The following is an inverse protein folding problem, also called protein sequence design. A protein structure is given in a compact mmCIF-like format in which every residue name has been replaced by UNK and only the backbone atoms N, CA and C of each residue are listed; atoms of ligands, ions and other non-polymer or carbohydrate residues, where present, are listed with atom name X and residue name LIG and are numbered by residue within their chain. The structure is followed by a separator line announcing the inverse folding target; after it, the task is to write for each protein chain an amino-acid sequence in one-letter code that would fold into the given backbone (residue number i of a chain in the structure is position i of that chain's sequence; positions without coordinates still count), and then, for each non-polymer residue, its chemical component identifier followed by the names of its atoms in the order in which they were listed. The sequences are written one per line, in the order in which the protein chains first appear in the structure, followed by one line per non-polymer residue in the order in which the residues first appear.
data_IF_022813141553
#
_entry.id   IF_022813141553
#
_cell.length_a   1.000
_cell.length_b   1.000
_cell.length_c   1.000
_cell.angle_alpha   90.00
_cell.angle_beta   90.00
_cell.angle_gamma   90.00
#
_symmetry.space_group_name_H-M   'P 1'
#
loop_
_entity.id
_entity.type
_entity.pdbx_description
1 polymer ?
#
# COMPACT_ATOMS: atom_id res chain seq x y z
N UNK A 1 62.85 -28.10 22.49
CA UNK A 1 63.16 -27.21 21.31
C UNK A 1 61.24 -27.07 20.90
N UNK A 2 61.70 -25.84 20.53
CA UNK A 2 60.19 -24.71 20.68
C UNK A 2 59.98 -25.27 19.06
N UNK A 3 58.63 -25.72 19.01
CA UNK A 3 58.25 -25.44 17.60
C UNK A 3 56.94 -24.78 17.45
N UNK A 4 57.14 -24.07 15.87
CA UNK A 4 56.49 -23.01 15.77
C UNK A 4 55.56 -23.65 14.29
N UNK A 5 54.30 -23.79 14.76
CA UNK A 5 53.51 -23.64 13.66
C UNK A 5 53.03 -22.63 12.80
N UNK A 6 53.29 -22.31 11.55
CA UNK A 6 52.28 -21.60 10.76
C UNK A 6 51.22 -21.94 10.35
N UNK A 7 50.26 -20.91 11.25
CA UNK A 7 49.04 -20.90 10.36
C UNK A 7 48.77 -19.93 9.40
N UNK A 8 48.30 -20.61 8.13
CA UNK A 8 48.30 -20.01 6.96
C UNK A 8 46.78 -19.40 7.43
N UNK A 9 46.75 -17.92 7.11
CA UNK A 9 45.76 -17.38 7.13
C UNK A 9 44.48 -17.47 5.97
N UNK A 10 43.82 -18.25 6.31
CA UNK A 10 42.59 -18.41 5.87
C UNK A 10 41.81 -17.10 5.82
N UNK A 11 42.30 -16.18 5.10
CA UNK A 11 41.68 -14.63 4.79
C UNK A 11 40.06 -15.30 4.42
N UNK A 12 39.22 -15.03 5.80
CA UNK A 12 37.48 -15.06 5.51
C UNK A 12 37.41 -13.66 4.64
N UNK A 13 37.19 -13.91 3.51
CA UNK A 13 36.47 -12.53 3.11
C UNK A 13 35.17 -12.19 3.21
N UNK A 14 35.14 -11.42 4.40
CA UNK A 14 33.49 -10.60 5.10
C UNK A 14 33.40 -9.77 3.46
N UNK A 15 32.31 -10.47 2.56
CA UNK A 15 31.98 -9.25 1.53
C UNK A 15 30.63 -9.17 2.64
N UNK A 16 30.64 -7.81 3.05
CA UNK A 16 29.39 -7.36 3.62
C UNK A 16 28.47 -7.76 2.10
N UNK A 17 27.41 -8.64 1.63
CA UNK A 17 26.83 -8.33 0.71
C UNK A 17 25.88 -7.09 1.45
N UNK A 18 26.65 -5.65 0.02
CA UNK A 18 25.44 -4.93 0.29
C UNK A 18 24.07 -5.40 0.10
N UNK A 19 22.89 -5.95 0.79
CA UNK A 19 21.88 -6.11 0.34
C UNK A 19 20.97 -5.30 -0.83
N UNK A 20 21.25 -5.35 -2.07
CA UNK A 20 20.60 -4.42 -2.73
C UNK A 20 19.03 -4.95 -2.32
N UNK A 21 18.23 -3.58 -2.39
CA UNK A 21 16.70 -3.36 -1.97
C UNK A 21 15.81 -4.45 -2.87
N UNK A 22 15.38 -5.12 -2.57
CA UNK A 22 14.87 -6.24 -3.88
C UNK A 22 13.27 -6.35 -3.40
N UNK A 23 12.35 -6.39 -4.66
CA UNK A 23 10.93 -6.40 -4.38
C UNK A 23 10.47 -7.56 -4.20
N UNK A 24 9.81 -7.84 -3.22
CA UNK A 24 9.07 -8.82 -2.68
C UNK A 24 7.77 -8.97 -3.21
N UNK A 25 7.56 -10.11 -4.02
CA UNK A 25 5.68 -10.11 -4.22
C UNK A 25 5.26 -10.45 -3.09
N UNK A 26 3.93 -9.39 -2.40
CA UNK A 26 2.99 -10.03 -1.48
C UNK A 26 1.93 -10.42 -1.88
N UNK A 27 0.75 -10.18 -0.98
CA UNK A 27 -0.76 -10.64 -1.23
C UNK A 27 -1.16 -10.01 -2.33
N UNK A 28 -1.78 -10.06 -3.46
CA UNK A 28 -2.76 -9.35 -4.07
C UNK A 28 -3.76 -8.82 -3.71
N UNK A 29 -4.21 -7.34 -4.03
CA UNK A 29 -4.97 -6.92 -3.38
C UNK A 29 -6.73 -7.49 -3.58
N UNK A 30 -6.99 -7.64 -2.80
CA UNK A 30 -8.92 -8.50 -2.96
C UNK A 30 -10.01 -7.71 -3.46
N UNK A 31 -9.56 -7.21 -4.79
CA UNK A 31 -10.40 -6.90 -5.86
C UNK A 31 -10.58 -7.22 -6.78
N UNK A 32 -11.46 -7.37 -7.70
CA UNK A 32 -11.81 -7.83 -8.97
C UNK A 32 -11.13 -7.25 -10.09
N UNK A 33 -10.39 -8.28 -10.68
CA UNK A 33 -9.53 -8.61 -11.59
C UNK A 33 -8.96 -7.52 -12.41
N UNK A 34 -9.86 -6.34 -12.59
CA UNK A 34 -9.62 -5.10 -13.02
C UNK A 34 -7.98 -3.83 -12.67
N UNK A 35 -7.88 -4.20 -11.41
CA UNK A 35 -6.53 -3.28 -10.96
C UNK A 35 -8.19 -2.37 -9.84
N UNK A 36 -6.68 -1.32 -9.27
CA UNK A 36 -7.14 -0.54 -8.91
C UNK A 36 -6.52 0.98 -9.01
N UNK A 37 -6.70 1.77 -8.95
CA UNK A 37 -6.34 3.35 -9.34
C UNK A 37 -6.26 4.82 -8.42
N UNK A 38 -5.34 5.57 -8.61
CA UNK A 38 -5.70 6.71 -7.75
C UNK A 38 -6.28 6.34 -6.51
N UNK A 39 -6.03 5.76 -5.88
CA UNK A 39 -6.57 5.23 -4.19
C UNK A 39 -5.39 6.20 -3.25
N UNK A 40 -5.91 6.40 -2.04
CA UNK A 40 -5.48 6.70 -0.68
C UNK A 40 -4.74 5.21 -0.07
N UNK A 41 -3.56 6.02 0.25
CA UNK A 41 -2.94 4.98 1.35
C UNK A 41 -2.43 5.50 2.57
N UNK A 42 -2.19 4.59 3.82
CA UNK A 42 -1.20 5.36 4.80
C UNK A 42 -1.07 3.76 5.60
N UNK A 43 0.20 4.11 6.04
CA UNK A 43 0.66 2.80 7.46
C UNK A 43 0.38 3.38 8.55
N UNK A 44 -0.50 2.50 9.67
CA UNK A 44 -0.63 2.84 10.90
C UNK A 44 -0.76 1.74 11.71
N UNK A 45 -0.14 1.27 12.83
CA UNK A 45 -0.04 0.23 13.73
C UNK A 45 -0.02 -1.46 12.80
N UNK A 46 1.26 -1.12 12.15
CA UNK A 46 2.76 -2.04 11.72
C UNK A 46 1.32 -2.74 10.09
N UNK A 47 0.56 -2.11 9.68
CA UNK A 47 -0.32 -2.03 8.53
C UNK A 47 -0.65 -0.96 7.42
N UNK A 48 -0.81 -1.32 6.11
CA UNK A 48 -0.96 -0.64 5.36
C UNK A 48 -2.61 -0.34 5.03
N UNK A 49 -3.36 0.82 5.11
CA UNK A 49 -4.82 1.00 4.66
C UNK A 49 -4.52 1.65 3.45
N UNK A 50 -5.36 1.05 2.30
CA UNK A 50 -5.40 1.71 1.25
C UNK A 50 -7.26 2.01 0.98
N UNK A 51 -7.52 3.30 0.86
CA UNK A 51 -9.22 3.65 0.57
C UNK A 51 -9.59 3.97 -0.86
N UNK A 52 -10.63 3.86 -1.40
CA UNK A 52 -11.19 4.85 -2.69
C UNK A 52 -10.46 4.56 -3.46
N UNK A 53 -10.53 5.40 -4.42
CA UNK A 53 -9.94 5.13 -6.18
C UNK A 53 -11.18 4.66 -6.91
N UNK A 54 -10.29 4.46 -7.96
CA UNK A 54 -11.64 3.61 -9.86
C UNK A 54 -10.63 2.29 -9.20
N UNK A 55 -11.53 1.37 -9.31
CA UNK A 55 -12.07 -0.23 -9.46
C UNK A 55 -11.58 -0.43 -11.02
N UNK A 56 -10.67 -0.61 -12.04
CA UNK A 56 -11.27 -0.96 -13.45
C UNK A 56 -11.58 0.20 -13.97
N UNK A 57 -11.17 0.70 -15.64
CA UNK A 57 -11.48 1.51 -16.40
C UNK A 57 -12.90 1.82 -16.38
N UNK A 58 -13.50 0.44 -16.18
CA UNK A 58 -14.99 0.29 -16.31
C UNK A 58 -15.99 0.20 -14.84
N UNK A 59 -15.43 -0.49 -13.99
CA UNK A 59 -15.82 -0.87 -12.91
C UNK A 59 -16.41 0.38 -11.81
N UNK A 60 -15.58 1.70 -12.14
CA UNK A 60 -16.26 3.12 -11.57
C UNK A 60 -15.54 3.18 -10.10
N UNK A 61 -15.67 4.37 -9.12
CA UNK A 61 -15.00 4.60 -7.80
C UNK A 61 -15.54 4.14 -7.02
N UNK A 62 -14.82 3.68 -5.90
CA UNK A 62 -14.87 2.93 -4.90
C UNK A 62 -14.74 3.95 -3.36
N UNK A 63 -15.51 3.59 -2.35
CA UNK A 63 -15.70 4.05 -0.99
C UNK A 63 -14.51 3.21 -0.09
N UNK A 64 -14.98 1.87 -0.42
CA UNK A 64 -14.02 0.49 0.53
C UNK A 64 -12.46 1.03 1.18
N UNK A 65 -12.84 0.74 2.41
CA UNK A 65 -11.50 0.53 3.29
C UNK A 65 -10.52 -0.99 3.23
N UNK A 66 -9.47 -1.02 2.48
CA UNK A 66 -8.81 -2.05 2.65
C UNK A 66 -7.51 -1.95 3.42
N UNK A 67 -7.09 -3.41 4.34
CA UNK A 67 -6.12 -3.55 5.35
C UNK A 67 -4.98 -4.54 4.89
N UNK A 68 -3.95 -3.89 4.77
CA UNK A 68 -2.91 -5.57 4.60
C UNK A 68 -2.23 -5.52 5.90
N UNK A 69 -2.47 -6.58 6.46
CA UNK A 69 -1.11 -7.09 7.44
C UNK A 69 -0.12 -8.02 7.00
N UNK A 70 0.63 -7.15 6.77
CA UNK A 70 2.27 -7.78 6.85
C UNK A 70 3.15 -9.33 7.34
N UNK A 71 2.39 -9.57 8.53
CA UNK A 71 2.38 -10.54 9.41
C UNK A 71 1.98 -11.90 8.82
N UNK A 72 0.57 -12.03 8.85
CA UNK A 72 -0.34 -12.87 7.76
C UNK A 72 -0.18 -12.64 6.39
N UNK A 73 -0.12 -11.43 5.64
CA UNK A 73 0.32 -11.00 4.57
C UNK A 73 -0.49 -11.49 3.44
N UNK A 74 -2.00 -10.87 4.41
CA UNK A 74 -3.54 -10.89 3.59
C UNK A 74 -4.20 -9.33 3.66
N UNK A 75 -5.02 -9.24 3.03
CA UNK A 75 -6.00 -7.97 2.53
C UNK A 75 -7.45 -8.16 4.04
N UNK A 76 -7.71 -7.33 4.35
CA UNK A 76 -9.18 -7.68 5.03
C UNK A 76 -10.01 -6.05 5.12
N UNK A 77 -11.20 -6.70 4.69
CA UNK A 77 -11.69 -5.26 4.25
C UNK A 77 -12.49 -4.62 5.36
N UNK A 78 -12.38 -3.31 5.89
CA UNK A 78 -12.69 -2.87 7.16
C UNK A 78 -13.72 -1.48 6.78
N UNK A 79 -14.43 -0.89 8.01
CA UNK A 79 -15.39 -0.15 7.92
C UNK A 79 -14.81 1.12 7.07
N UNK A 80 -15.10 1.61 6.36
CA UNK A 80 -14.88 2.78 5.43
C UNK A 80 -15.36 4.34 6.56
N UNK A 81 -14.23 5.14 6.38
CA UNK A 81 -14.43 6.67 7.29
C UNK A 81 -15.38 7.41 6.67
N UNK A 82 -15.85 7.10 5.35
CA UNK A 82 -16.69 7.77 4.55
C UNK A 82 -17.37 7.02 3.55
N UNK A 83 -18.28 7.44 2.92
CA UNK A 83 -19.84 6.46 1.70
C UNK A 83 -19.30 7.29 0.54
N UNK A 84 -17.97 8.20 0.92
CA UNK A 84 -18.16 8.96 -0.59
C UNK A 84 -16.85 8.71 -1.50
N UNK A 85 -17.28 8.21 -2.58
CA UNK A 85 -16.55 7.52 -3.63
C UNK A 85 -15.60 8.43 -4.17
N UNK A 86 -13.86 8.25 -3.55
CA UNK A 86 -13.02 9.83 -3.63
C UNK A 86 -11.98 8.54 -4.67
N UNK A 87 -11.23 9.48 -5.71
CA UNK A 87 -9.73 9.18 -6.41
C UNK A 87 -8.89 10.26 -6.11
N UNK A 88 -7.75 10.20 -6.38
CA UNK A 88 -6.45 10.94 -6.81
C UNK A 88 -6.40 12.16 -5.14
N UNK A 89 -6.99 11.59 -3.63
CA UNK A 89 -6.96 12.24 -2.27
C UNK A 89 -5.50 12.00 -1.66
N UNK A 90 -5.77 12.05 -0.25
CA UNK A 90 -4.30 11.97 0.14
C UNK A 90 -4.73 11.19 1.77
N UNK A 91 -3.58 10.31 2.13
CA UNK A 91 -3.96 9.49 3.07
C UNK A 91 -2.33 9.73 3.85
N UNK A 92 -2.30 10.06 5.38
CA UNK A 92 -1.87 9.60 6.72
C UNK A 92 -1.91 9.40 7.57
N UNK A 93 -0.95 9.11 8.66
CA UNK A 93 -1.43 8.68 9.74
C UNK A 93 0.14 9.64 10.62
N UNK A 94 -1.29 10.62 12.09
CA UNK A 94 -0.56 10.82 12.87
C UNK A 94 -0.86 10.35 14.53
N UNK A 95 -0.01 9.86 15.02
CA UNK A 95 -0.14 9.15 16.40
C UNK A 95 -0.74 7.69 15.84
N UNK A 96 -1.61 7.35 16.70
CA UNK A 96 -2.28 6.42 16.54
C UNK A 96 -3.66 6.87 15.53
N UNK A 97 -3.82 7.65 15.03
CA UNK A 97 -4.79 7.97 13.80
C UNK A 97 -4.80 7.80 12.47
N UNK A 98 -5.07 7.31 11.81
CA UNK A 98 -5.33 7.61 10.36
C UNK A 98 -6.33 8.56 9.51
N UNK A 99 -5.58 9.35 8.35
CA UNK A 99 -6.63 10.42 7.85
C UNK A 99 -6.56 10.15 6.46
N UNK A 100 -7.75 10.22 5.92
CA UNK A 100 -8.24 10.47 4.57
C UNK A 100 -8.92 11.56 3.70
N UNK A 101 -8.74 12.11 2.54
CA UNK A 101 -9.41 13.21 2.52
C UNK A 101 -9.05 13.43 1.19
N UNK A 102 -9.51 14.84 0.95
CA UNK A 102 -9.64 15.50 -0.49
C UNK A 102 -9.50 14.58 -1.57
N UNK A 103 -9.47 14.91 -2.36
CA UNK A 103 -9.52 13.83 -3.81
C UNK A 103 -11.20 14.41 -4.55
N UNK A 104 -11.25 13.86 -5.57
CA UNK A 104 -12.51 14.19 -6.14
C UNK A 104 -13.32 13.17 -6.46
N UNK A 105 -14.78 13.15 -6.35
CA UNK A 105 -15.14 12.35 -7.22
C UNK A 105 -15.84 12.41 -8.46
N UNK A 106 -15.45 11.58 -9.54
CA UNK A 106 -15.01 11.85 -10.80
C UNK A 106 -16.29 11.45 -11.43
N UNK A 107 -17.29 11.10 -11.16
CA UNK A 107 -18.65 11.32 -11.72
C UNK A 107 -19.31 12.38 -11.60
N UNK A 108 -18.90 13.43 -12.69
CA UNK A 108 -19.27 14.75 -13.32
C UNK A 108 -20.17 13.92 -13.91
N UNK A 109 -21.60 13.17 -13.10
CA UNK A 109 -22.54 13.17 -14.37
C UNK A 109 -22.88 15.04 -14.75
N UNK A 110 -22.62 15.31 -15.65
CA UNK A 110 -22.93 16.83 -16.34
C UNK A 110 -24.38 16.48 -15.68
N UNK A 111 -24.86 17.11 -15.19
CA UNK A 111 -26.49 17.41 -14.71
C UNK A 111 -26.58 18.42 -15.24
N UNK A 112 -27.23 18.22 -16.49
CA UNK A 112 -28.03 19.67 -17.28
C UNK A 112 -29.50 19.97 -16.36
N UNK A 113 -29.09 21.26 -15.67
CA UNK A 113 -29.93 22.14 -14.80
C UNK A 113 -31.62 22.35 -16.17
N UNK A 114 -32.95 21.56 -15.64
CA UNK A 114 -33.86 21.74 -16.17
C UNK A 114 -33.61 23.46 -16.64
N UNK A 115 -34.23 24.13 -17.79
CA UNK A 115 -34.38 25.06 -18.19
C UNK A 115 -35.79 25.60 -17.47
N UNK A 116 -35.58 27.09 -17.23
CA UNK A 116 -36.26 27.93 -16.71
C UNK A 116 -37.76 27.86 -17.73
#
# INVERSE_FOLDING_TARGET
MKKYYLIVGMSVLLMSKSSSAQWIKKADMNQTASGRGAAQSFALNNAVYVQGGYVGFTAGYTADMLMYDPVANSWTSKASPTEANRSAGVGFSIGAKGYVGLGAKTTSAFRRLPPF
#
